data_IF_231444082590
#
_entry.id   IF_231444082590
#
_cell.length_a   1.000
_cell.length_b   1.000
_cell.length_c   1.000
_cell.angle_alpha   90.00
_cell.angle_beta   90.00
_cell.angle_gamma   90.00
#
_symmetry.space_group_name_H-M   'P 1'
#
loop_
_entity.id
_entity.type
_entity.pdbx_description
1 polymer ?
#
# COMPACT_ATOMS: atom_id res chain seq x y z
N UNK A 1 0.08 -17.47 35.75
CA UNK A 1 0.98 -16.81 36.33
C UNK A 1 1.91 -15.67 36.31
N UNK A 2 2.37 -16.20 34.75
CA UNK A 2 3.36 -14.90 34.03
C UNK A 2 2.82 -13.07 34.09
N UNK A 3 1.50 -12.67 33.82
CA UNK A 3 0.91 -11.69 33.85
C UNK A 3 0.33 -11.36 34.94
N UNK A 4 0.26 -11.68 36.54
CA UNK A 4 0.30 -11.07 37.43
C UNK A 4 1.50 -10.67 38.40
N UNK A 5 2.73 -10.62 37.99
CA UNK A 5 4.12 -10.51 38.21
C UNK A 5 4.06 -8.95 37.69
N UNK A 6 3.63 -9.15 36.56
CA UNK A 6 4.14 -7.55 35.40
C UNK A 6 3.08 -6.39 36.09
N UNK A 7 1.72 -6.57 36.62
CA UNK A 7 0.91 -6.00 36.97
C UNK A 7 1.51 -5.18 38.38
N UNK A 8 1.89 -6.15 38.78
CA UNK A 8 2.35 -5.60 40.49
C UNK A 8 3.46 -5.03 40.51
N UNK A 9 4.70 -5.34 39.24
CA UNK A 9 5.60 -4.61 39.31
C UNK A 9 5.35 -3.39 38.94
N UNK A 10 4.75 -2.74 37.61
CA UNK A 10 3.91 -1.69 37.47
C UNK A 10 3.23 -1.08 38.45
N UNK A 11 2.17 -1.66 38.81
CA UNK A 11 1.92 -1.02 40.37
C UNK A 11 2.91 -0.46 41.37
N UNK A 12 3.80 -1.47 41.61
CA UNK A 12 4.32 -1.05 42.73
C UNK A 12 5.39 0.35 42.14
N UNK A 13 6.13 0.25 40.78
CA UNK A 13 6.43 2.05 40.58
C UNK A 13 5.78 2.94 40.54
N UNK A 14 4.78 2.90 39.80
CA UNK A 14 3.21 3.83 40.43
C UNK A 14 3.15 4.58 41.70
N UNK A 15 2.95 3.62 42.70
CA UNK A 15 2.87 3.57 44.13
C UNK A 15 4.37 4.49 44.74
N UNK A 16 5.53 3.96 44.32
CA UNK A 16 6.88 4.32 44.54
C UNK A 16 6.39 6.52 43.78
N UNK A 17 6.06 5.98 43.10
CA UNK A 17 6.25 7.73 42.47
C UNK A 17 5.30 8.50 42.89
N UNK A 18 4.07 8.02 43.15
CA UNK A 18 3.02 8.71 44.52
C UNK A 18 4.04 9.26 45.51
N UNK A 19 4.18 8.09 46.32
CA UNK A 19 4.78 8.40 47.50
C UNK A 19 6.12 9.54 47.28
N UNK A 20 6.74 9.38 46.54
CA UNK A 20 7.99 10.51 46.04
C UNK A 20 7.47 11.80 46.36
N UNK A 21 6.56 12.26 45.56
CA UNK A 21 5.34 13.01 44.84
C UNK A 21 5.06 13.72 46.32
N UNK A 22 4.22 12.60 46.99
CA UNK A 22 4.08 13.36 48.66
C UNK A 22 4.62 13.42 49.56
N UNK A 23 5.92 12.95 49.72
CA UNK A 23 7.07 13.07 50.48
C UNK A 23 8.15 14.97 49.95
N UNK A 24 7.83 14.88 48.39
CA UNK A 24 8.48 16.29 48.11
C UNK A 24 7.47 17.21 48.79
N UNK A 25 6.10 17.02 47.87
CA UNK A 25 5.35 18.27 48.57
C UNK A 25 5.31 18.33 50.04
N UNK A 26 5.51 17.79 50.73
CA UNK A 26 5.61 17.84 52.35
C UNK A 26 6.87 18.46 52.71
N UNK A 27 8.25 17.97 52.20
CA UNK A 27 9.18 18.47 52.50
C UNK A 27 9.00 20.18 51.91
N UNK A 28 8.41 20.22 50.81
CA UNK A 28 8.69 22.03 50.29
C UNK A 28 7.60 22.56 51.41
N UNK A 29 6.29 22.18 51.41
CA UNK A 29 5.36 23.12 52.66
C UNK A 29 6.53 22.82 53.75
N UNK A 30 7.03 22.38 54.56
CA UNK A 30 7.75 22.49 55.68
C UNK A 30 9.00 23.21 55.51
N UNK A 31 10.01 23.62 54.23
CA UNK A 31 10.50 24.61 53.77
C UNK A 31 9.69 25.51 53.89
N UNK A 32 8.28 25.91 53.57
CA UNK A 32 7.92 27.08 52.91
C UNK A 32 7.69 28.00 54.64
N UNK A 33 7.04 26.71 55.40
CA UNK A 33 6.41 27.01 56.85
C UNK A 33 7.79 27.80 58.07
N UNK A 34 8.95 27.00 57.46
CA UNK A 34 9.85 27.03 58.45
C UNK A 34 10.61 28.32 57.88
N UNK A 35 10.75 28.69 56.47
CA UNK A 35 10.98 30.04 55.88
C UNK A 35 10.64 31.04 56.31
N UNK A 36 8.84 30.81 56.11
CA UNK A 36 8.61 31.99 56.85
C UNK A 36 8.16 32.40 58.09
N UNK A 37 8.76 31.61 59.61
CA UNK A 37 9.01 31.77 60.39
C UNK A 37 10.29 32.39 61.07
N UNK A 38 11.82 31.66 59.79
CA UNK A 38 12.60 32.54 60.11
C UNK A 38 12.68 34.09 60.06
N UNK A 39 11.70 34.14 58.61
CA UNK A 39 11.68 35.52 57.88
C UNK A 39 10.93 36.46 58.62
N UNK A 40 10.12 35.96 59.53
CA UNK A 40 9.65 36.84 60.93
C UNK A 40 10.50 37.03 62.57
N UNK A 41 11.29 36.22 62.45
CA UNK A 41 12.03 36.25 63.45
C UNK A 41 13.28 37.54 62.99
N UNK A 42 13.70 37.37 62.13
CA UNK A 42 14.92 38.12 61.29
C UNK A 42 14.32 39.21 61.56
N UNK A 43 13.04 39.67 61.31
CA UNK A 43 12.12 40.82 61.06
C UNK A 43 12.29 41.50 62.38
N UNK A 44 11.81 40.98 63.54
CA UNK A 44 11.74 41.02 64.87
C UNK A 44 13.03 41.71 65.38
N UNK A 45 13.81 40.90 65.21
CA UNK A 45 15.43 41.11 65.47
C UNK A 45 15.59 42.17 64.87
N UNK A 46 15.79 42.70 63.83
CA UNK A 46 15.80 43.92 62.91
C UNK A 46 15.82 45.39 63.68
N UNK A 47 14.09 44.70 63.91
CA UNK A 47 12.79 45.70 64.57
C UNK A 47 13.73 46.00 65.98
N UNK A 48 13.80 45.06 66.41
CA UNK A 48 14.80 45.20 68.23
C UNK A 48 15.76 46.40 68.19
N UNK A 49 16.84 46.19 67.04
CA UNK A 49 17.76 46.99 66.95
C UNK A 49 17.58 48.10 66.68
N UNK A 50 16.49 48.83 65.31
CA UNK A 50 16.02 49.60 65.31
C UNK A 50 15.76 50.25 66.40
N UNK A 51 15.37 49.53 67.32
CA UNK A 51 14.81 50.65 68.14
C UNK A 51 15.90 50.75 69.47
N UNK A 52 16.50 50.21 69.47
CA UNK A 52 18.04 50.32 70.51
C UNK A 52 18.82 51.79 69.73
N UNK A 53 18.55 51.67 68.97
CA UNK A 53 19.38 52.88 67.93
C UNK A 53 18.10 53.99 68.05
N UNK A 54 17.34 53.99 68.29
CA UNK A 54 16.28 55.48 68.45
C UNK A 54 15.76 55.67 69.41
N UNK A 55 16.02 54.62 70.92
CA UNK A 55 15.19 55.21 71.97
C UNK A 55 16.31 55.44 73.45
N UNK A 56 18.05 54.82 72.95
CA UNK A 56 18.93 55.82 73.75
C UNK A 56 19.24 57.04 73.48
N UNK A 57 18.69 58.23 73.42
CA UNK A 57 19.61 59.47 73.28
C UNK A 57 20.19 59.55 74.84
N UNK A 58 21.50 59.65 74.39
CA UNK A 58 22.64 60.19 75.52
C UNK A 58 22.00 60.95 76.64
N UNK A 59 21.67 60.42 78.21
CA UNK A 59 21.78 61.61 78.48
C UNK A 59 22.67 62.79 78.51
N UNK A 60 22.16 64.06 78.00
CA UNK A 60 23.01 65.11 78.21
C UNK A 60 23.53 65.81 76.86
N UNK A 61 22.76 64.83 75.86
CA UNK A 61 22.91 65.91 74.13
C UNK A 61 21.42 66.11 73.16
N UNK A 62 21.26 67.74 73.26
CA UNK A 62 20.30 67.94 72.47
C UNK A 62 20.43 67.64 71.32
N UNK A 63 18.63 67.67 70.88
CA UNK A 63 18.08 67.47 69.52
C UNK A 63 19.03 68.15 68.42
N UNK A 64 20.27 67.96 67.94
CA UNK A 64 20.95 68.37 66.79
C UNK A 64 20.33 67.65 65.46
N UNK A 65 19.75 68.38 64.01
CA UNK A 65 19.40 68.00 62.94
C UNK A 65 21.32 67.42 62.26
N UNK A 66 21.02 66.05 62.01
CA UNK A 66 22.09 65.14 61.23
C UNK A 66 22.76 64.71 62.56
N UNK A 67 22.23 63.33 62.81
CA UNK A 67 23.45 62.54 63.16
C UNK A 67 24.62 61.78 62.13
N UNK A 68 25.89 63.00 61.90
CA UNK A 68 26.57 62.15 61.12
C UNK A 68 27.68 61.35 62.12
N UNK A 69 28.07 60.52 61.12
CA UNK A 69 28.78 59.35 61.60
C UNK A 69 30.60 59.45 62.24
N UNK A 70 30.94 60.44 62.82
CA UNK A 70 32.33 60.45 63.84
C UNK A 70 31.61 60.69 65.27
N UNK A 71 30.23 60.52 65.69
CA UNK A 71 29.05 60.13 66.85
C UNK A 71 30.01 59.38 67.22
N UNK A 72 30.79 59.42 68.40
CA UNK A 72 30.91 58.03 69.35
C UNK A 72 29.67 57.41 70.33
N UNK A 73 28.30 57.98 69.90
CA UNK A 73 27.52 57.16 70.44
C UNK A 73 26.73 56.41 69.28
N UNK A 74 26.94 56.74 68.03
CA UNK A 74 26.07 56.17 67.12
C UNK A 74 27.39 54.73 66.70
N UNK A 75 28.72 54.76 66.88
CA UNK A 75 29.34 53.96 67.05
C UNK A 75 28.68 52.89 68.27
N UNK A 76 28.81 53.63 69.48
CA UNK A 76 28.54 52.44 70.51
C UNK A 76 27.12 51.81 70.55
N UNK A 77 26.11 52.62 70.19
CA UNK A 77 24.43 52.02 69.96
C UNK A 77 24.98 50.90 68.79
N UNK A 78 25.75 50.52 67.92
CA UNK A 78 25.97 49.90 66.94
C UNK A 78 26.98 48.91 67.65
N UNK A 79 27.87 48.66 68.16
CA UNK A 79 28.14 47.88 68.97
C UNK A 79 27.52 47.02 69.93
N UNK A 80 26.74 47.63 70.31
CA UNK A 80 25.46 47.37 71.52
C UNK A 80 24.40 46.59 70.88
N UNK A 81 23.92 46.93 69.72
CA UNK A 81 22.92 46.56 69.19
C UNK A 81 23.37 44.99 68.19
N UNK A 82 24.57 45.23 67.91
CA UNK A 82 25.04 44.28 67.70
C UNK A 82 25.47 43.38 68.46
N UNK A 83 25.49 43.24 69.88
CA UNK A 83 25.43 42.24 71.18
C UNK A 83 24.24 41.65 71.22
N UNK A 84 23.22 42.50 70.92
CA UNK A 84 21.76 42.00 70.79
C UNK A 84 21.99 40.40 69.96
N UNK A 85 22.16 40.68 69.00
CA UNK A 85 22.58 39.78 68.25
C UNK A 85 23.62 38.50 67.89
N UNK A 86 24.19 38.37 69.01
CA UNK A 86 25.31 37.66 69.46
C UNK A 86 24.80 36.41 69.97
N UNK A 87 23.95 36.56 70.39
CA UNK A 87 23.05 35.52 71.35
C UNK A 87 22.03 34.61 70.65
N UNK A 88 21.81 35.23 69.14
CA UNK A 88 20.85 34.87 68.62
C UNK A 88 21.09 33.50 67.19
N UNK A 89 22.25 34.24 67.04
CA UNK A 89 23.45 32.39 66.55
C UNK A 89 22.71 32.82 64.62
N UNK A 90 21.36 33.36 64.31
CA UNK A 90 21.27 33.12 62.94
C UNK A 90 21.70 34.40 61.83
N UNK A 91 21.84 35.73 62.46
CA UNK A 91 22.00 36.51 61.41
C UNK A 91 23.77 36.37 61.15
N UNK A 92 24.05 36.65 60.22
CA UNK A 92 25.74 36.68 59.08
C UNK A 92 26.48 38.23 59.42
N UNK A 93 25.53 38.91 59.05
CA UNK A 93 26.46 40.25 58.96
C UNK A 93 25.29 41.43 58.81
N UNK A 94 25.62 42.61 59.23
CA UNK A 94 24.81 43.26 59.61
C UNK A 94 25.79 45.21 59.00
N UNK A 95 24.64 45.68 58.37
CA UNK A 95 24.70 46.97 58.00
C UNK A 95 24.34 48.13 58.09
N UNK A 96 24.31 49.21 58.17
CA UNK A 96 23.59 50.42 58.49
C UNK A 96 23.79 51.01 56.87
N UNK A 97 23.06 51.56 56.17
CA UNK A 97 23.10 52.64 54.90
C UNK A 97 22.77 53.88 55.02
N UNK A 98 23.39 54.65 55.27
CA UNK A 98 22.50 56.68 55.52
C UNK A 98 22.01 56.59 54.09
N UNK A 99 20.73 57.75 54.64
CA UNK A 99 20.15 58.24 53.02
C UNK A 99 21.44 58.72 51.60
N UNK A 100 22.74 58.58 52.17
CA UNK A 100 23.53 59.01 51.10
C UNK A 100 24.30 57.88 49.99
N UNK A 101 23.64 56.97 50.53
CA UNK A 101 24.42 55.46 50.39
C UNK A 101 25.70 55.01 51.14
N UNK A 102 25.89 55.73 52.12
CA UNK A 102 26.55 55.06 52.63
C UNK A 102 26.90 53.92 53.44
N UNK A 103 27.72 52.98 53.32
CA UNK A 103 27.27 51.90 54.40
C UNK A 103 28.24 51.56 55.40
N UNK A 104 28.27 51.50 56.64
CA UNK A 104 28.29 50.99 57.69
C UNK A 104 28.07 49.44 58.37
N UNK A 105 29.05 48.70 58.73
CA UNK A 105 29.02 47.23 59.53
C UNK A 105 30.17 46.54 59.19
N UNK A 106 30.01 45.36 60.29
CA UNK A 106 31.08 44.75 60.73
C UNK A 106 31.14 43.87 59.92
N UNK A 107 32.63 43.99 58.90
CA UNK A 107 33.67 43.02 58.28
C UNK A 107 32.89 41.97 56.82
N UNK A 108 32.92 42.74 55.48
CA UNK A 108 33.41 42.50 54.23
C UNK A 108 32.73 43.23 53.29
N UNK A 109 33.73 44.34 53.02
CA UNK A 109 32.95 45.90 52.35
C UNK A 109 32.98 45.45 50.90
N UNK A 110 33.25 44.37 50.29
CA UNK A 110 33.14 44.03 48.79
C UNK A 110 31.70 43.65 48.09
N UNK A 111 30.85 43.40 49.24
CA UNK A 111 29.34 42.77 48.28
C UNK A 111 28.53 44.15 48.90
N UNK A 112 28.57 44.96 49.48
CA UNK A 112 28.29 46.46 49.82
C UNK A 112 27.79 46.92 48.33
N UNK A 113 28.54 46.93 47.47
CA UNK A 113 28.39 47.85 46.63
C UNK A 113 27.28 47.53 45.44
N UNK A 114 27.25 46.58 45.16
CA UNK A 114 25.77 45.68 44.25
C UNK A 114 24.68 46.13 44.97
N UNK A 115 24.35 46.68 45.89
CA UNK A 115 22.83 46.84 46.26
C UNK A 115 22.95 48.45 46.02
N UNK A 116 24.12 49.25 46.25
CA UNK A 116 23.89 50.74 45.68
C UNK A 116 24.39 51.12 44.35
N UNK A 117 24.50 50.12 43.21
CA UNK A 117 24.12 50.10 41.56
C UNK A 117 22.68 49.98 41.15
N UNK A 118 21.94 49.58 42.22
CA UNK A 118 20.56 49.14 41.13
C UNK A 118 19.24 50.25 41.25
N UNK A 119 19.48 51.27 42.01
CA UNK A 119 18.22 52.30 42.33
C UNK A 119 17.43 51.32 43.45
N UNK A 120 17.79 50.40 43.73
CA UNK A 120 16.78 49.71 44.91
C UNK A 120 16.47 50.64 46.15
N UNK A 121 18.09 51.04 46.79
CA UNK A 121 17.87 51.42 47.73
C UNK A 121 17.09 52.69 47.92
N UNK A 122 17.45 53.52 46.51
CA UNK A 122 16.38 55.05 46.72
C UNK A 122 15.03 54.60 46.69
N UNK A 123 14.49 53.38 46.00
CA UNK A 123 13.07 52.77 45.86
C UNK A 123 12.68 52.34 47.29
N UNK A 124 13.30 51.91 48.46
CA UNK A 124 13.05 51.58 49.44
C UNK A 124 12.82 52.79 50.21
N UNK A 125 14.02 53.55 50.07
CA UNK A 125 14.30 54.71 51.53
C UNK A 125 12.93 55.51 50.72
N UNK A 126 12.54 56.09 49.20
CA UNK A 126 11.45 56.81 49.06
C UNK A 126 9.86 55.94 49.43
N UNK A 127 9.71 55.20 49.20
CA UNK A 127 8.72 54.06 49.72
C UNK A 127 8.27 53.76 51.38
N UNK A 128 9.34 53.33 52.02
CA UNK A 128 9.29 53.24 53.52
C UNK A 128 8.90 51.61 53.45
N UNK A 129 9.02 51.11 52.53
CA UNK A 129 8.47 49.89 52.61
C UNK A 129 9.61 48.92 53.01
N UNK A 130 9.43 47.57 53.77
CA UNK A 130 10.26 46.91 54.41
C UNK A 130 10.78 45.36 53.00
N UNK A 131 11.92 45.10 53.00
CA UNK A 131 12.36 44.69 51.47
C UNK A 131 12.41 43.53 52.34
N UNK A 132 11.57 42.23 51.46
CA UNK A 132 11.78 41.07 51.90
C UNK A 132 12.50 40.06 50.39
N UNK A 133 13.69 39.78 50.35
CA UNK A 133 14.17 39.27 49.56
C UNK A 133 14.17 37.92 50.24
N UNK A 134 12.94 37.00 50.40
CA UNK A 134 13.20 35.57 50.78
C UNK A 134 13.21 34.77 49.92
N UNK A 135 14.79 34.52 49.02
CA UNK A 135 15.36 34.22 47.83
C UNK A 135 16.55 33.53 47.83
N UNK A 136 17.17 32.54 47.47
CA UNK A 136 19.13 32.40 47.58
C UNK A 136 19.73 33.26 46.48
N UNK A 137 20.67 33.84 47.53
CA UNK A 137 21.48 35.00 46.85
C UNK A 137 22.33 34.07 45.83
N UNK A 138 22.16 33.83 44.64
CA UNK A 138 22.78 32.75 43.67
C UNK A 138 24.07 33.54 43.31
N UNK A 139 25.50 32.30 44.16
CA UNK A 139 26.48 31.93 44.10
C UNK A 139 26.86 30.49 44.35
N UNK A 140 26.42 29.51 44.60
CA UNK A 140 26.28 28.10 44.64
C UNK A 140 26.18 28.16 46.15
N UNK A 141 25.32 27.00 46.69
CA UNK A 141 23.89 27.18 47.60
C UNK A 141 22.86 28.07 48.26
N UNK A 142 21.64 28.16 48.22
CA UNK A 142 20.89 28.82 49.06
C UNK A 142 20.96 28.29 50.46
N UNK A 143 21.79 29.56 51.08
CA UNK A 143 22.68 29.48 52.31
C UNK A 143 22.14 30.33 53.16
N UNK A 144 21.59 31.37 52.30
CA UNK A 144 21.46 32.96 53.02
C UNK A 144 19.80 33.33 52.48
N UNK A 145 19.46 34.54 53.08
CA UNK A 145 18.37 35.71 52.88
C UNK A 145 19.04 36.85 53.44
N UNK A 146 18.59 37.65 52.78
CA UNK A 146 18.24 39.03 53.37
C UNK A 146 16.90 39.79 53.36
N UNK A 147 17.21 40.54 54.54
CA UNK A 147 16.27 41.33 54.73
C UNK A 147 16.94 43.20 55.31
N UNK A 148 16.05 43.68 54.87
CA UNK A 148 16.10 45.19 55.25
C UNK A 148 14.78 45.98 55.41
N UNK A 149 15.35 47.16 56.41
CA UNK A 149 14.02 47.71 57.37
C UNK A 149 14.63 49.59 57.52
N UNK A 150 13.66 49.77 57.26
CA UNK A 150 14.22 51.27 56.95
C UNK A 150 14.28 51.99 58.24
N UNK A 151 15.20 53.17 58.45
CA UNK A 151 15.52 53.41 59.59
C UNK A 151 15.07 55.12 60.12
N UNK A 152 13.95 55.12 60.79
CA UNK A 152 13.12 56.65 60.36
C UNK A 152 13.48 57.70 61.61
N UNK A 153 13.57 59.11 61.76
CA UNK A 153 14.20 59.74 62.78
C UNK A 153 12.85 60.97 62.71
N UNK A 154 11.96 61.32 63.37
CA UNK A 154 10.64 61.85 63.25
C UNK A 154 9.97 61.49 62.16
N UNK A 155 9.25 61.92 60.85
CA UNK A 155 8.51 61.38 59.84
C UNK A 155 9.68 61.59 58.94
N UNK A 156 11.24 61.79 58.77
CA UNK A 156 12.12 61.20 57.71
C UNK A 156 12.78 59.92 57.70
N UNK A 157 13.01 59.33 56.49
CA UNK A 157 13.98 57.95 57.08
C UNK A 157 15.20 58.35 56.45
N UNK A 158 15.86 58.20 57.58
CA UNK A 158 16.95 58.72 57.37
C UNK A 158 17.92 57.47 57.46
N UNK A 159 18.15 56.29 56.60
CA UNK A 159 18.83 55.41 56.47
C UNK A 159 17.90 54.13 56.29
N UNK A 160 18.49 52.94 56.41
CA UNK A 160 18.27 51.37 56.27
C UNK A 160 19.09 50.86 57.09
N UNK A 161 18.68 50.03 57.83
CA UNK A 161 19.16 48.39 58.15
C UNK A 161 19.14 47.40 57.87
N UNK A 162 20.31 46.80 57.25
CA UNK A 162 20.40 45.58 56.29
C UNK A 162 21.02 44.33 56.88
N UNK A 163 20.59 43.17 56.92
CA UNK A 163 21.10 41.66 57.92
C UNK A 163 20.94 40.96 56.42
N UNK A 164 22.17 39.90 56.84
CA UNK A 164 22.24 38.58 55.90
C UNK A 164 21.88 37.60 56.93
N UNK A 165 21.15 36.59 56.68
CA UNK A 165 20.38 35.61 57.62
C UNK A 165 20.72 34.61 56.97
N UNK A 166 21.35 33.60 57.95
CA UNK A 166 21.59 31.91 57.76
C UNK A 166 20.51 30.91 57.51
N UNK A 167 19.82 30.39 56.72
CA UNK A 167 18.95 29.08 56.88
C UNK A 167 19.98 28.51 57.96
N UNK A 168 18.92 27.81 58.49
CA UNK A 168 18.98 27.29 59.68
C UNK A 168 19.63 25.31 58.70
N UNK A 169 20.28 24.81 59.91
CA UNK A 169 20.83 23.31 59.11
C UNK A 169 19.68 22.55 58.37
N UNK A 170 19.01 22.69 59.55
CA UNK A 170 17.69 21.51 58.80
C UNK A 170 17.30 22.15 57.82
N UNK A 171 17.07 23.38 57.38
CA UNK A 171 16.44 23.60 56.10
C UNK A 171 17.40 23.30 54.78
N UNK A 172 18.70 23.57 55.45
CA UNK A 172 19.71 22.86 53.72
C UNK A 172 19.61 21.49 54.08
N UNK A 173 19.57 20.65 55.21
CA UNK A 173 19.08 19.46 55.00
C UNK A 173 17.75 18.92 54.22
N UNK A 174 16.68 19.70 54.28
CA UNK A 174 15.22 19.18 53.34
C UNK A 174 15.53 19.73 51.99
N UNK A 175 16.26 20.91 51.63
CA UNK A 175 16.46 21.34 50.14
C UNK A 175 17.45 19.69 49.55
N UNK A 176 18.34 19.51 50.22
CA UNK A 176 18.75 18.54 49.94
C UNK A 176 18.22 17.00 49.53
N UNK A 177 17.39 16.84 50.70
CA UNK A 177 16.39 15.49 50.55
C UNK A 177 15.50 15.74 49.20
N UNK A 178 15.04 16.99 49.34
CA UNK A 178 14.14 16.93 48.17
C UNK A 178 15.30 17.07 46.81
N UNK A 179 16.28 17.76 46.86
CA UNK A 179 16.92 17.61 45.78
C UNK A 179 17.21 15.90 45.42
N UNK A 180 17.54 14.90 46.33
CA UNK A 180 17.57 13.25 46.46
C UNK A 180 16.70 13.06 45.72
N UNK A 181 14.92 13.15 46.27
CA UNK A 181 13.73 12.57 45.95
C UNK A 181 13.77 13.28 44.28
N UNK A 182 13.69 14.85 44.19
CA UNK A 182 13.72 14.77 42.78
C UNK A 182 14.43 14.35 41.64
N UNK A 183 15.47 13.75 42.13
CA UNK A 183 16.49 13.13 41.05
C UNK A 183 15.97 11.65 41.02
N UNK A 184 16.32 11.14 41.96
CA UNK A 184 15.64 9.40 41.88
C UNK A 184 13.96 9.54 41.14
N UNK A 185 13.01 10.25 41.46
CA UNK A 185 11.83 10.33 41.26
C UNK A 185 12.34 10.35 38.83
N UNK A 186 12.86 11.23 38.43
CA UNK A 186 13.32 11.46 36.95
C UNK A 186 14.14 9.95 36.57
N UNK A 187 15.08 9.09 37.28
CA UNK A 187 15.58 7.65 37.24
C UNK A 187 14.24 6.86 36.71
N UNK A 188 13.32 7.04 37.96
CA UNK A 188 12.43 5.52 38.06
C UNK A 188 11.38 6.26 36.81
N UNK A 189 10.69 7.34 36.59
CA UNK A 189 9.87 7.92 35.68
C UNK A 189 10.80 7.51 34.19
N UNK A 190 12.08 7.27 34.20
CA UNK A 190 13.20 7.05 32.86
C UNK A 190 12.97 5.40 32.29
N UNK A 191 12.78 4.67 33.57
CA UNK A 191 12.77 3.04 34.00
C UNK A 191 11.67 2.74 33.41
N UNK A 192 10.72 3.19 34.02
CA UNK A 192 9.12 3.01 33.84
C UNK A 192 8.79 3.47 32.21
N UNK A 193 9.43 4.10 31.78
CA UNK A 193 8.99 3.86 30.09
C UNK A 193 9.86 3.36 29.42
N UNK A 194 10.99 3.31 29.67
CA UNK A 194 11.97 2.48 29.02
C UNK A 194 11.83 1.03 29.05
N UNK A 195 10.92 0.26 30.17
CA UNK A 195 10.66 -0.70 30.12
C UNK A 195 8.67 -1.06 29.53
N UNK A 196 8.58 -0.46 29.62
CA UNK A 196 7.10 0.03 28.58
C UNK A 196 7.41 -0.40 27.01
N UNK A 197 8.05 0.61 26.80
CA UNK A 197 8.30 0.90 25.45
C UNK A 197 9.25 -0.96 25.06
N UNK A 198 10.58 -1.34 25.38
CA UNK A 198 10.55 -2.61 25.53
C UNK A 198 9.24 -3.63 25.22
N UNK A 199 8.45 -3.29 26.44
CA UNK A 199 7.24 -4.63 26.54
C UNK A 199 6.12 -4.53 25.10
N UNK A 200 6.21 -3.09 24.47
CA UNK A 200 5.45 -2.88 23.28
C UNK A 200 6.34 -3.61 22.68
N UNK A 201 7.42 -2.99 21.82
CA UNK A 201 8.31 -3.76 20.89
C UNK A 201 8.55 -5.28 20.66
N UNK A 202 8.34 -6.00 21.83
CA UNK A 202 8.24 -7.29 22.04
C UNK A 202 6.88 -7.67 21.74
N UNK A 203 5.97 -7.38 21.69
CA UNK A 203 4.60 -7.60 21.48
C UNK A 203 4.07 -7.75 20.21
N UNK A 204 4.66 -6.05 19.14
CA UNK A 204 4.88 -6.18 18.19
C UNK A 204 5.56 -7.17 17.14
N UNK A 205 6.95 -7.32 17.51
CA UNK A 205 7.74 -8.66 17.27
C UNK A 205 6.52 -9.59 16.91
N UNK A 206 6.38 -9.82 18.28
CA UNK A 206 5.50 -11.49 18.13
C UNK A 206 4.37 -11.47 17.72
N UNK A 207 3.62 -10.14 17.53
CA UNK A 207 2.43 -10.55 16.15
C UNK A 207 2.93 -10.13 15.02
N UNK A 208 3.71 -9.57 14.14
CA UNK A 208 4.24 -9.85 13.15
C UNK A 208 4.79 -10.69 12.57
N UNK A 209 5.37 -11.80 14.05
CA UNK A 209 5.80 -13.29 13.63
C UNK A 209 4.42 -14.16 13.30
N UNK A 210 3.56 -13.90 13.86
CA UNK A 210 1.97 -14.45 13.72
C UNK A 210 1.61 -14.13 12.40
N UNK A 211 2.08 -13.09 11.98
CA UNK A 211 1.10 -12.74 10.81
C UNK A 211 1.82 -13.11 9.65
N UNK A 212 3.09 -13.32 9.52
CA UNK A 212 4.24 -13.18 8.76
C UNK A 212 4.04 -15.00 8.23
N UNK A 213 4.00 -15.92 9.35
CA UNK A 213 3.39 -17.34 9.23
C UNK A 213 2.30 -17.42 8.85
N UNK A 214 1.15 -16.95 8.77
CA UNK A 214 0.19 -17.05 8.24
C UNK A 214 -0.31 -16.41 6.91
N UNK A 215 0.57 -15.64 6.91
CA UNK A 215 0.94 -15.51 5.28
C UNK A 215 1.59 -16.35 4.08
N UNK A 216 2.79 -16.59 4.47
CA UNK A 216 3.52 -17.76 4.41
C UNK A 216 2.37 -19.13 3.99
N UNK A 217 1.74 -19.41 4.82
CA UNK A 217 0.37 -20.29 4.59
C UNK A 217 -0.27 -20.03 3.75
N UNK A 218 -0.83 -18.99 3.79
CA UNK A 218 -1.55 -18.58 2.35
C UNK A 218 -1.44 -18.54 1.10
N UNK A 219 0.02 -18.54 1.14
CA UNK A 219 0.31 -18.20 -0.40
C UNK A 219 0.42 -19.24 -0.60
N UNK A 220 1.04 -20.17 0.20
CA UNK A 220 1.30 -21.93 -0.22
C UNK A 220 -0.26 -22.62 -0.38
N UNK A 221 -1.01 -21.98 -0.23
CA UNK A 221 -2.19 -22.77 -0.15
C UNK A 221 -2.91 -21.78 -1.33
N UNK A 222 -2.90 -21.31 -1.62
CA UNK A 222 -3.51 -20.39 -3.19
C UNK A 222 -2.59 -20.98 -4.23
N UNK A 223 -0.79 -21.14 -3.90
CA UNK A 223 -0.06 -21.80 -5.10
C UNK A 223 -0.76 -23.19 -5.22
N UNK A 224 -1.03 -24.08 -4.40
CA UNK A 224 -1.37 -25.42 -4.51
C UNK A 224 -3.25 -25.27 -5.21
N UNK A 225 -3.56 -24.44 -4.77
CA UNK A 225 -5.25 -24.54 -5.14
C UNK A 225 -4.81 -24.06 -6.58
N UNK A 226 -4.61 -22.89 -7.21
CA UNK A 226 -4.33 -22.80 -8.52
C UNK A 226 -3.33 -23.52 -9.20
N UNK A 227 -2.50 -24.44 -9.19
CA UNK A 227 -2.36 -25.91 -9.47
C UNK A 227 -3.06 -26.76 -9.92
N UNK A 228 -3.92 -27.05 -8.50
CA UNK A 228 -5.23 -28.03 -8.65
C UNK A 228 -6.35 -27.49 -9.92
N UNK A 229 -6.26 -26.52 -9.74
CA UNK A 229 -7.53 -25.23 -10.82
C UNK A 229 -6.67 -25.52 -12.31
N UNK A 230 -5.48 -25.63 -12.41
CA UNK A 230 -4.56 -25.84 -14.16
C UNK A 230 -4.91 -27.17 -14.04
N UNK A 231 -4.76 -27.91 -13.12
CA UNK A 231 -4.84 -29.56 -13.71
C UNK A 231 -6.30 -30.04 -13.92
N UNK A 232 -7.05 -29.60 -13.13
CA UNK A 232 -8.46 -29.98 -12.93
C UNK A 232 -9.18 -29.56 -14.99
N UNK A 233 -7.98 -27.79 -15.03
CA UNK A 233 -8.60 -27.42 -16.19
C UNK A 233 -8.04 -28.37 -17.70
N UNK A 234 -7.00 -28.68 -17.03
CA UNK A 234 -6.36 -29.63 -18.32
C UNK A 234 -7.24 -31.27 -18.52
N UNK A 235 -7.02 -31.66 -17.59
CA UNK A 235 -8.07 -33.04 -17.52
C UNK A 235 -9.60 -32.70 -17.73
N UNK A 236 -10.25 -31.44 -17.67
CA UNK A 236 -11.54 -31.00 -18.45
C UNK A 236 -11.74 -30.86 -20.02
N UNK A 237 -10.63 -30.34 -20.56
CA UNK A 237 -10.45 -29.62 -21.74
C UNK A 237 -9.73 -31.23 -22.73
N UNK A 238 -9.09 -32.08 -21.70
CA UNK A 238 -8.68 -33.67 -22.34
C UNK A 238 -10.31 -34.26 -22.53
N UNK A 239 -10.95 -33.94 -21.46
CA UNK A 239 -12.22 -34.97 -21.50
C UNK A 239 -13.30 -34.53 -22.21
N UNK A 240 -14.03 -33.11 -22.55
CA UNK A 240 -14.44 -32.81 -23.69
C UNK A 240 -13.73 -32.94 -25.19
N UNK A 241 -12.57 -32.85 -25.26
CA UNK A 241 -11.83 -33.44 -26.68
C UNK A 241 -12.55 -34.52 -26.60
N UNK A 242 -12.08 -35.67 -25.83
CA UNK A 242 -12.83 -36.90 -25.76
C UNK A 242 -14.12 -37.57 -25.97
N UNK A 243 -14.74 -36.58 -25.43
CA UNK A 243 -16.49 -36.62 -25.24
C UNK A 243 -16.79 -36.22 -27.24
N UNK A 244 -15.91 -35.31 -27.50
CA UNK A 244 -16.18 -34.87 -29.11
C UNK A 244 -15.69 -35.61 -30.00
N UNK A 245 -14.61 -36.58 -29.45
CA UNK A 245 -13.84 -37.62 -30.27
C UNK A 245 -14.64 -38.52 -30.39
N UNK A 246 -15.20 -39.21 -28.70
CA UNK A 246 -16.05 -40.64 -28.69
C UNK A 246 -17.97 -40.27 -30.03
N UNK A 247 -18.09 -38.73 -29.74
CA UNK A 247 -18.86 -38.59 -30.91
C UNK A 247 -18.79 -38.74 -31.97
N UNK A 248 -17.96 -37.96 -32.50
CA UNK A 248 -17.15 -37.90 -33.71
C UNK A 248 -17.18 -39.19 -34.38
N UNK A 249 -15.77 -40.27 -33.56
CA UNK A 249 -16.13 -42.09 -33.72
C UNK A 249 -17.07 -42.48 -33.94
N UNK A 250 -18.31 -42.64 -33.89
CA UNK A 250 -19.60 -42.90 -34.03
C UNK A 250 -20.15 -42.85 -34.91
N UNK A 251 -19.73 -41.11 -35.64
CA UNK A 251 -20.46 -40.74 -36.54
C UNK A 251 -19.82 -41.31 -37.48
N UNK A 252 -18.03 -41.35 -37.90
CA UNK A 252 -17.35 -42.00 -38.97
C UNK A 252 -16.97 -43.32 -38.74
N UNK A 253 -17.74 -44.12 -37.83
CA UNK A 253 -17.74 -45.58 -38.14
C UNK A 253 -18.70 -45.67 -39.13
N UNK A 254 -19.67 -45.60 -39.36
CA UNK A 254 -20.96 -45.79 -39.88
C UNK A 254 -20.51 -44.74 -41.53
N UNK A 255 -19.44 -43.91 -41.61
CA UNK A 255 -19.17 -42.96 -42.84
C UNK A 255 -18.01 -43.90 -43.44
N UNK A 256 -17.23 -44.98 -42.61
CA UNK A 256 -16.10 -45.25 -43.22
C UNK A 256 -16.73 -46.82 -43.10
N UNK A 257 -17.87 -47.34 -42.84
CA UNK A 257 -18.32 -48.48 -42.81
C UNK A 257 -19.37 -48.54 -44.27
N UNK A 258 -20.00 -47.37 -45.33
CA UNK A 258 -20.33 -47.84 -45.70
C UNK A 258 -19.35 -47.68 -47.61
N UNK A 259 -18.48 -46.78 -47.28
CA UNK A 259 -17.42 -46.95 -48.75
C UNK A 259 -16.53 -48.94 -48.54
N UNK A 260 -16.23 -49.43 -47.75
CA UNK A 260 -16.48 -50.50 -47.47
C UNK A 260 -17.30 -51.91 -47.69
N UNK A 261 -18.28 -51.62 -47.15
CA UNK A 261 -20.00 -52.05 -47.48
C UNK A 261 -19.77 -52.08 -49.49
N UNK A 262 -19.19 -50.61 -50.14
CA UNK A 262 -19.43 -50.61 -51.56
C UNK A 262 -18.08 -51.36 -52.03
N UNK A 263 -17.03 -51.03 -51.54
CA UNK A 263 -15.58 -52.40 -52.02
C UNK A 263 -15.81 -53.38 -51.93
N UNK A 264 -16.78 -54.07 -50.96
CA UNK A 264 -16.94 -55.62 -50.87
C UNK A 264 -17.95 -55.75 -51.89
N UNK A 265 -19.07 -55.23 -52.14
CA UNK A 265 -19.80 -55.41 -53.14
C UNK A 265 -19.35 -55.46 -55.00
N UNK A 266 -18.32 -54.13 -54.86
CA UNK A 266 -17.81 -54.41 -55.93
C UNK A 266 -16.67 -55.33 -56.33
N UNK A 267 -15.92 -56.29 -55.38
CA UNK A 267 -15.14 -57.32 -55.36
C UNK A 267 -16.03 -58.21 -55.42
N UNK A 268 -17.32 -58.25 -55.17
CA UNK A 268 -18.26 -59.33 -55.36
C UNK A 268 -18.44 -59.93 -56.97
N UNK A 269 -18.89 -58.78 -57.41
CA UNK A 269 -19.16 -58.61 -58.52
C UNK A 269 -17.91 -58.79 -59.68
N UNK A 270 -16.63 -58.55 -59.29
CA UNK A 270 -15.37 -58.67 -60.25
C UNK A 270 -15.08 -60.17 -59.97
N UNK A 271 -15.95 -61.43 -58.88
CA UNK A 271 -15.65 -62.35 -58.88
C UNK A 271 -16.19 -62.95 -59.87
N UNK A 272 -17.06 -62.80 -60.51
CA UNK A 272 -18.61 -63.39 -61.29
C UNK A 272 -17.64 -63.77 -62.51
N UNK A 273 -17.80 -64.48 -62.84
CA UNK A 273 -16.86 -65.53 -64.55
C UNK A 273 -17.83 -64.72 -65.64
N UNK A 274 -17.55 -63.51 -66.13
CA UNK A 274 -18.59 -63.01 -67.59
C UNK A 274 -18.24 -61.54 -67.79
N UNK A 275 -17.29 -61.11 -67.07
CA UNK A 275 -17.18 -59.82 -66.82
C UNK A 275 -16.72 -59.18 -68.14
N UNK A 276 -16.66 -58.25 -68.88
CA UNK A 276 -15.61 -57.70 -69.99
C UNK A 276 -15.07 -56.57 -69.69
N UNK A 277 -13.39 -56.36 -70.70
CA UNK A 277 -12.55 -55.61 -70.10
C UNK A 277 -12.96 -54.20 -69.80
N UNK A 278 -13.83 -53.26 -69.99
CA UNK A 278 -14.73 -51.91 -69.68
C UNK A 278 -14.93 -52.13 -68.68
N UNK A 279 -16.27 -52.97 -68.04
CA UNK A 279 -16.91 -53.20 -67.08
C UNK A 279 -16.31 -53.36 -65.75
N UNK A 280 -14.78 -54.52 -65.69
CA UNK A 280 -13.83 -54.56 -64.88
C UNK A 280 -13.14 -53.17 -64.61
N UNK A 281 -12.87 -52.78 -65.74
CA UNK A 281 -12.19 -51.56 -65.54
C UNK A 281 -12.64 -50.44 -64.66
N UNK A 282 -14.02 -50.51 -64.81
CA UNK A 282 -15.12 -48.96 -64.20
C UNK A 282 -15.02 -49.66 -62.70
N UNK A 283 -15.53 -50.70 -62.37
CA UNK A 283 -15.57 -51.71 -60.91
C UNK A 283 -14.11 -51.68 -60.36
N UNK A 284 -12.76 -51.32 -61.04
CA UNK A 284 -11.30 -51.46 -60.26
C UNK A 284 -11.35 -49.83 -59.65
N UNK A 285 -11.83 -48.81 -60.78
CA UNK A 285 -11.42 -47.21 -60.62
C UNK A 285 -12.62 -46.85 -59.04
N UNK A 286 -13.88 -47.94 -59.79
CA UNK A 286 -14.76 -47.16 -57.84
C UNK A 286 -14.31 -47.52 -57.23
N UNK A 287 -13.52 -48.82 -56.64
CA UNK A 287 -12.76 -49.43 -55.85
C UNK A 287 -12.01 -48.26 -55.25
N UNK A 288 -10.99 -48.22 -56.45
CA UNK A 288 -9.89 -46.90 -56.07
C UNK A 288 -10.18 -45.64 -55.16
N UNK A 289 -11.79 -45.40 -56.01
CA UNK A 289 -12.40 -43.86 -55.39
C UNK A 289 -12.99 -43.77 -53.74
N UNK A 290 -13.29 -45.47 -53.65
CA UNK A 290 -13.86 -45.91 -51.89
C UNK A 290 -12.77 -45.69 -51.36
N UNK A 291 -11.56 -46.05 -51.69
CA UNK A 291 -10.33 -46.28 -50.90
C UNK A 291 -10.19 -44.79 -50.74
N UNK A 292 -9.28 -44.47 -51.49
CA UNK A 292 -9.47 -42.83 -51.32
C UNK A 292 -9.99 -41.66 -50.60
N UNK A 293 -11.12 -42.35 -50.45
CA UNK A 293 -12.89 -41.90 -49.83
C UNK A 293 -12.66 -42.18 -48.38
N UNK A 294 -12.05 -43.45 -47.98
CA UNK A 294 -11.59 -43.74 -46.62
C UNK A 294 -10.14 -43.02 -45.90
N UNK A 295 -9.39 -43.33 -47.07
CA UNK A 295 -7.69 -42.62 -46.86
C UNK A 295 -8.40 -41.22 -46.31
N UNK A 296 -9.21 -39.98 -46.72
CA UNK A 296 -10.19 -39.23 -46.78
C UNK A 296 -10.06 -38.60 -45.44
N UNK A 297 -11.15 -39.77 -45.11
CA UNK A 297 -11.56 -39.45 -44.06
C UNK A 297 -10.94 -39.67 -42.19
N UNK A 298 -10.27 -40.68 -42.50
CA UNK A 298 -9.15 -41.25 -41.65
C UNK A 298 -7.92 -40.03 -41.55
N UNK A 299 -7.86 -39.27 -42.47
CA UNK A 299 -6.76 -38.40 -42.21
C UNK A 299 -7.33 -37.23 -41.29
N UNK A 300 -8.40 -36.62 -41.78
CA UNK A 300 -9.17 -35.66 -41.30
C UNK A 300 -9.45 -35.81 -39.81
N UNK A 301 -10.20 -37.13 -39.67
CA UNK A 301 -10.24 -37.72 -38.16
C UNK A 301 -8.80 -37.42 -37.31
N UNK A 302 -7.88 -37.93 -37.77
CA UNK A 302 -6.44 -38.00 -37.16
C UNK A 302 -5.95 -36.97 -37.14
N UNK A 303 -5.83 -35.66 -38.04
CA UNK A 303 -5.77 -34.40 -37.74
C UNK A 303 -6.58 -33.57 -36.69
N UNK A 304 -8.03 -33.81 -36.43
CA UNK A 304 -8.52 -33.62 -35.57
C UNK A 304 -7.77 -34.02 -34.12
N UNK A 305 -7.49 -35.23 -33.96
CA UNK A 305 -7.05 -36.17 -32.90
C UNK A 305 -5.53 -35.09 -32.16
N UNK A 306 -5.04 -35.11 -33.37
CA UNK A 306 -3.55 -34.19 -33.34
C UNK A 306 -3.74 -33.02 -32.43
N UNK A 307 -2.38 -33.39 -31.04
CA UNK A 307 -2.36 -32.16 -30.08
C UNK A 307 -1.43 -31.22 -30.94
N UNK A 308 -2.00 -30.36 -31.87
CA UNK A 308 -1.05 -29.29 -32.34
C UNK A 308 -0.90 -28.09 -31.37
N UNK A 309 0.87 -27.62 -30.85
CA UNK A 309 0.90 -26.59 -30.00
C UNK A 309 0.82 -25.24 -31.27
N UNK A 310 -0.20 -24.57 -30.97
CA UNK A 310 -0.53 -23.62 -31.59
C UNK A 310 0.34 -22.56 -31.32
N UNK A 311 0.80 -22.07 -32.69
CA UNK A 311 2.02 -20.84 -32.36
C UNK A 311 1.67 -19.81 -33.14
N UNK A 312 0.88 -19.02 -32.27
CA UNK A 312 -0.13 -17.82 -32.19
C UNK A 312 0.69 -16.43 -32.56
N UNK A 313 1.08 -16.35 -33.87
CA UNK A 313 2.06 -14.46 -34.15
C UNK A 313 0.94 -13.63 -34.68
N UNK A 314 1.86 -12.61 -34.45
CA UNK A 314 1.19 -11.26 -35.37
C UNK A 314 1.11 -11.07 -36.84
N UNK A 315 0.39 -12.28 -37.66
CA UNK A 315 0.43 -11.76 -39.30
C UNK A 315 -0.81 -11.03 -39.72
N UNK A 316 -0.30 -10.81 -40.77
CA UNK A 316 -0.88 -9.99 -41.75
C UNK A 316 -1.68 -10.95 -42.74
N UNK A 317 -3.41 -10.56 -42.17
CA UNK A 317 -4.63 -11.75 -42.81
C UNK A 317 -4.40 -11.74 -44.42
N UNK A 318 -4.23 -10.77 -44.79
CA UNK A 318 -4.39 -10.99 -46.58
C UNK A 318 -3.27 -11.78 -46.99
N UNK A 319 -2.14 -11.83 -46.81
CA UNK A 319 -0.80 -12.25 -46.63
C UNK A 319 -1.36 -14.13 -47.13
N UNK A 320 -2.01 -14.43 -46.14
CA UNK A 320 -2.14 -15.56 -45.43
C UNK A 320 -3.75 -15.69 -46.31
N UNK A 321 -4.32 -15.06 -46.89
CA UNK A 321 -5.40 -15.44 -47.81
C UNK A 321 -4.94 -14.94 -49.04
N UNK A 322 -4.13 -15.01 -49.63
CA UNK A 322 -3.48 -15.07 -51.11
C UNK A 322 -2.45 -16.38 -51.19
N UNK A 323 -1.60 -17.24 -50.35
CA UNK A 323 -1.38 -18.19 -50.22
C UNK A 323 -2.40 -19.10 -49.74
N UNK A 324 -3.37 -19.25 -49.24
CA UNK A 324 -4.85 -19.92 -49.12
C UNK A 324 -5.17 -19.96 -50.75
N UNK A 325 -5.67 -18.62 -51.51
CA UNK A 325 -6.34 -18.87 -52.56
C UNK A 325 -5.14 -19.11 -53.78
N UNK A 326 -3.86 -19.22 -53.54
CA UNK A 326 -3.19 -20.04 -54.35
C UNK A 326 -2.90 -21.35 -54.56
N UNK A 327 -3.49 -21.97 -53.63
CA UNK A 327 -3.28 -23.70 -53.50
C UNK A 327 -4.62 -24.19 -54.35
N UNK A 328 -5.80 -22.92 -54.04
CA UNK A 328 -7.10 -23.53 -55.29
C UNK A 328 -6.92 -22.74 -56.64
N UNK A 329 -6.14 -21.66 -56.55
CA UNK A 329 -6.31 -21.44 -58.30
C UNK A 329 -6.34 -22.31 -59.38
N UNK A 330 -5.40 -23.41 -59.21
CA UNK A 330 -5.92 -24.84 -60.37
C UNK A 330 -6.96 -25.09 -60.44
N UNK A 331 -7.75 -25.43 -59.57
CA UNK A 331 -9.34 -25.52 -59.51
C UNK A 331 -10.25 -24.44 -60.08
N UNK A 332 -10.07 -23.27 -59.79
CA UNK A 332 -11.02 -21.91 -60.01
C UNK A 332 -10.41 -21.98 -61.41
N UNK A 333 -9.52 -21.91 -62.12
CA UNK A 333 -9.09 -21.82 -63.69
C UNK A 333 -10.11 -23.57 -64.60
N UNK A 334 -9.56 -24.72 -63.81
CA UNK A 334 -10.31 -25.51 -63.97
C UNK A 334 -11.89 -25.65 -64.40
N UNK A 335 -12.47 -24.88 -63.28
CA UNK A 335 -14.35 -24.74 -63.62
C UNK A 335 -14.57 -23.45 -64.04
N UNK A 336 -13.60 -22.44 -64.29
CA UNK A 336 -13.47 -21.15 -65.07
C UNK A 336 -14.49 -20.09 -64.35
N UNK A 337 -14.06 -20.11 -63.14
CA UNK A 337 -14.46 -19.42 -61.97
C UNK A 337 -14.14 -17.93 -62.21
N UNK A 338 -14.53 -17.00 -62.16
CA UNK A 338 -14.26 -15.50 -61.75
C UNK A 338 -13.92 -15.43 -60.39
N UNK A 339 -12.74 -14.73 -60.81
CA UNK A 339 -12.29 -14.03 -58.86
C UNK A 339 -12.55 -12.72 -58.97
N UNK A 340 -12.65 -11.77 -58.09
CA UNK A 340 -13.24 -10.63 -58.23
C UNK A 340 -12.43 -10.60 -56.27
N UNK A 341 -11.49 -9.34 -56.29
CA UNK A 341 -10.90 -9.05 -55.33
C UNK A 341 -11.64 -7.49 -54.49
N UNK A 342 -12.01 -7.55 -53.96
CA UNK A 342 -12.18 -6.02 -52.47
C UNK A 342 -11.63 -6.39 -51.71
N UNK A 343 -10.34 -5.98 -51.63
CA UNK A 343 -9.20 -5.98 -50.32
C UNK A 343 -9.21 -4.80 -49.89
N UNK A 344 -8.69 -4.62 -48.65
CA UNK A 344 -8.27 -3.34 -48.06
C UNK A 344 -7.08 -3.12 -48.06
N UNK A 345 -6.73 -1.36 -48.72
CA UNK A 345 -5.71 -0.88 -49.47
C UNK A 345 -4.20 -1.34 -48.14
N UNK A 346 -4.27 -1.22 -47.23
CA UNK A 346 -3.63 -1.66 -45.69
C UNK A 346 -3.33 -2.81 -45.10
N UNK A 347 -2.64 -3.42 -44.93
CA UNK A 347 -2.52 -4.30 -44.00
C UNK A 347 -3.36 -4.63 -43.25
N UNK A 348 -3.67 -6.19 -42.48
CA UNK A 348 -5.06 -6.61 -41.82
C UNK A 348 -3.69 -7.41 -40.84
N UNK A 349 -3.58 -6.92 -39.50
CA UNK A 349 -3.22 -7.51 -38.84
C UNK A 349 -3.94 -8.15 -38.08
N UNK A 350 -4.26 -10.08 -37.49
CA UNK A 350 -4.53 -10.07 -36.66
C UNK A 350 -3.01 -11.14 -35.75
N UNK A 351 -3.69 -11.64 -34.46
CA UNK A 351 -3.11 -12.99 -33.84
C UNK A 351 -3.31 -14.27 -34.12
N UNK A 352 -2.80 -14.65 -34.91
CA UNK A 352 -3.04 -15.69 -35.63
C UNK A 352 -2.11 -17.07 -35.72
N UNK A 353 -2.89 -18.28 -36.05
CA UNK A 353 -1.79 -19.82 -35.95
C UNK A 353 -2.14 -19.63 -38.07
N UNK A 354 -0.79 -19.33 -38.60
CA UNK A 354 -0.58 -18.97 -39.82
C UNK A 354 -1.50 -20.79 -41.06
N UNK A 355 -1.19 -21.90 -40.40
CA UNK A 355 -1.38 -22.71 -41.37
C UNK A 355 -2.97 -23.16 -41.00
N UNK A 356 -3.61 -22.70 -39.69
CA UNK A 356 -4.58 -23.12 -38.92
C UNK A 356 -5.75 -22.03 -39.70
N UNK A 357 -5.15 -20.70 -40.01
CA UNK A 357 -6.26 -20.21 -40.57
C UNK A 357 -5.81 -19.79 -42.48
N UNK A 358 -5.02 -20.73 -42.78
CA UNK A 358 -4.89 -20.91 -44.14
C UNK A 358 -5.61 -22.19 -44.29
N UNK A 359 -5.86 -23.34 -43.43
CA UNK A 359 -6.91 -24.55 -43.58
C UNK A 359 -8.35 -23.19 -43.83
N UNK A 360 -8.51 -23.03 -42.50
CA UNK A 360 -9.97 -21.97 -42.82
C UNK A 360 -10.22 -21.72 -44.33
N UNK A 361 -9.40 -20.85 -44.58
CA UNK A 361 -9.76 -19.86 -45.86
C UNK A 361 -10.02 -21.15 -46.95
N UNK A 362 -9.16 -22.41 -47.28
CA UNK A 362 -9.15 -23.28 -48.20
C UNK A 362 -9.98 -23.99 -48.23
N UNK A 363 -10.70 -24.53 -47.35
CA UNK A 363 -11.68 -24.94 -47.11
C UNK A 363 -12.95 -24.24 -47.15
N UNK A 364 -13.34 -22.85 -47.62
CA UNK A 364 -14.49 -22.01 -47.41
C UNK A 364 -14.14 -21.56 -48.91
N UNK A 365 -13.14 -21.58 -49.37
CA UNK A 365 -12.93 -21.91 -51.15
C UNK A 365 -13.40 -23.10 -51.39
N UNK A 366 -12.81 -24.00 -51.13
CA UNK A 366 -13.42 -25.15 -52.32
C UNK A 366 -14.91 -25.43 -51.41
N UNK A 367 -15.50 -24.77 -50.64
CA UNK A 367 -16.92 -25.31 -50.59
C UNK A 367 -17.37 -23.97 -51.69
N UNK A 368 -17.21 -23.05 -51.17
CA UNK A 368 -17.75 -22.10 -52.92
C UNK A 368 -17.29 -22.40 -54.23
N UNK A 369 -16.16 -23.48 -54.41
CA UNK A 369 -15.73 -24.04 -55.56
C UNK A 369 -17.09 -25.11 -55.97
N UNK A 370 -17.43 -25.63 -54.75
CA UNK A 370 -18.39 -26.83 -54.60
C UNK A 370 -19.87 -26.39 -55.06
N UNK A 371 -20.23 -25.19 -54.71
CA UNK A 371 -21.62 -24.71 -54.66
C UNK A 371 -21.56 -24.07 -56.21
N UNK A 372 -20.34 -24.19 -56.65
CA UNK A 372 -20.44 -23.34 -57.91
C UNK A 372 -20.22 -24.27 -59.13
N UNK A 373 -20.67 -25.18 -59.73
CA UNK A 373 -20.52 -26.95 -60.05
C UNK A 373 -19.78 -26.47 -62.01
N UNK A 374 -20.69 -25.09 -61.86
CA UNK A 374 -20.03 -24.75 -63.70
C UNK A 374 -19.47 -23.18 -63.51
N UNK A 375 -20.23 -22.40 -64.03
CA UNK A 375 -19.18 -20.78 -64.44
C UNK A 375 -19.70 -20.13 -62.77
N UNK A 376 -19.15 -18.86 -62.55
CA UNK A 376 -19.55 -18.15 -61.07
C UNK A 376 -18.70 -17.36 -61.04
N UNK A 377 -19.08 -16.39 -59.94
CA UNK A 377 -17.66 -15.65 -59.48
C UNK A 377 -17.83 -15.77 -57.94
N UNK A 378 -16.54 -15.95 -57.50
CA UNK A 378 -16.06 -15.59 -55.96
C UNK A 378 -15.64 -14.75 -55.66
N UNK A 379 -16.10 -13.62 -55.22
CA UNK A 379 -15.95 -12.47 -54.08
C UNK A 379 -14.91 -12.54 -52.71
N UNK A 380 -13.99 -11.90 -52.81
CA UNK A 380 -12.94 -12.26 -52.14
C UNK A 380 -13.29 -10.52 -51.21
N UNK A 381 -13.67 -10.25 -49.99
CA UNK A 381 -13.57 -8.79 -49.53
C UNK A 381 -12.77 -9.17 -48.05
N UNK A 382 -12.04 -8.06 -47.84
CA UNK A 382 -11.50 -7.66 -46.77
C UNK A 382 -11.48 -6.13 -45.72
N UNK A 383 -11.48 -6.13 -44.33
CA UNK A 383 -11.68 -4.63 -44.26
C UNK A 383 -11.76 -5.06 -42.68
N UNK A 384 -11.43 -3.66 -42.06
CA UNK A 384 -11.48 -3.12 -41.04
C UNK A 384 -12.82 -3.16 -40.31
N UNK A 385 -13.20 -2.66 -38.70
CA UNK A 385 -14.44 -1.94 -38.31
C UNK A 385 -15.66 -2.57 -38.44
N UNK A 386 -15.60 -3.83 -38.56
CA UNK A 386 -16.56 -5.02 -39.07
C UNK A 386 -17.50 -5.05 -37.69
N UNK A 387 -18.90 -4.81 -37.66
CA UNK A 387 -19.52 -4.83 -36.14
C UNK A 387 -20.14 -6.85 -36.34
N UNK A 388 -19.50 -7.77 -35.57
CA UNK A 388 -20.51 -8.58 -35.18
C UNK A 388 -21.85 -8.65 -35.03
N UNK A 389 -22.99 -9.47 -35.28
CA UNK A 389 -24.37 -9.60 -35.18
C UNK A 389 -24.18 -10.28 -33.90
N UNK A 390 -23.46 -10.77 -33.24
CA UNK A 390 -23.25 -11.24 -31.72
C UNK A 390 -23.05 -10.11 -30.55
N UNK A 391 -23.53 -9.93 -29.41
CA UNK A 391 -23.81 -8.74 -28.37
C UNK A 391 -22.54 -8.92 -28.04
N UNK A 392 -21.48 -10.21 -28.19
CA UNK A 392 -20.66 -10.62 -27.20
C UNK A 392 -19.38 -9.11 -27.32
N UNK A 393 -19.61 -9.27 -28.79
CA UNK A 393 -17.99 -8.81 -29.78
C UNK A 393 -18.82 -7.25 -29.87
N UNK A 394 -19.85 -6.80 -29.58
CA UNK A 394 -20.58 -5.39 -30.16
C UNK A 394 -19.13 -4.10 -30.38
N UNK A 395 -18.59 -4.23 -29.28
CA UNK A 395 -17.57 -3.24 -28.99
C UNK A 395 -16.47 -3.59 -29.30
N UNK A 396 -15.70 -4.52 -29.93
CA UNK A 396 -14.63 -5.01 -30.58
C UNK A 396 -14.31 -4.23 -31.51
N UNK A 397 -12.82 -4.09 -31.79
CA UNK A 397 -12.18 -3.88 -32.91
C UNK A 397 -12.17 -5.41 -33.60
N UNK A 398 -12.53 -5.66 -34.70
CA UNK A 398 -12.29 -6.83 -35.69
C UNK A 398 -12.80 -6.27 -37.32
N UNK A 399 -11.56 -7.21 -37.94
CA UNK A 399 -11.44 -7.41 -38.73
C UNK A 399 -12.18 -8.54 -39.41
N UNK A 400 -12.75 -8.28 -40.75
CA UNK A 400 -13.95 -8.92 -41.62
C UNK A 400 -12.89 -9.49 -42.71
N UNK A 401 -13.40 -10.63 -42.97
CA UNK A 401 -12.67 -11.39 -44.45
C UNK A 401 -14.36 -12.24 -45.22
N UNK A 402 -14.53 -11.79 -45.92
CA UNK A 402 -15.81 -12.63 -46.87
C UNK A 402 -15.57 -12.70 -47.75
N UNK A 403 -16.25 -13.94 -48.09
CA UNK A 403 -15.73 -14.89 -48.99
C UNK A 403 -17.08 -15.58 -49.54
N UNK A 404 -17.92 -14.41 -50.87
CA UNK A 404 -19.15 -14.48 -51.64
C UNK A 404 -18.70 -15.80 -52.87
N UNK A 405 -19.80 -17.01 -52.79
CA UNK A 405 -20.20 -17.45 -54.19
C UNK A 405 -21.51 -17.00 -54.56
N UNK A 406 -21.97 -17.41 -55.77
CA UNK A 406 -23.16 -16.98 -56.59
C UNK A 406 -23.23 -18.43 -57.40
N UNK A 407 -23.28 -19.53 -56.08
CA UNK A 407 -23.39 -20.90 -55.90
C UNK A 407 -24.78 -21.30 -55.90
N UNK A 408 -25.38 -22.30 -55.90
CA UNK A 408 -26.75 -23.35 -55.52
C UNK A 408 -27.02 -22.26 -54.15
N UNK A 409 -26.31 -21.96 -53.04
CA UNK A 409 -26.68 -21.51 -51.91
C UNK A 409 -27.16 -22.32 -50.64
N UNK A 410 -28.06 -22.14 -50.08
CA UNK A 410 -28.21 -22.91 -48.22
C UNK A 410 -29.41 -22.26 -48.15
N UNK A 411 -30.63 -23.73 -48.16
CA UNK A 411 -31.85 -23.15 -48.00
C UNK A 411 -31.88 -22.95 -46.15
N UNK A 412 -32.58 -22.02 -45.80
CA UNK A 412 -32.85 -21.32 -44.94
C UNK A 412 -32.85 -22.41 -43.61
N UNK A 413 -33.36 -23.75 -43.72
CA UNK A 413 -33.62 -24.83 -42.81
C UNK A 413 -32.56 -25.37 -42.46
N UNK A 414 -31.43 -25.23 -43.17
CA UNK A 414 -30.21 -25.82 -42.97
C UNK A 414 -28.92 -24.91 -42.47
N UNK A 415 -29.31 -23.24 -42.16
CA UNK A 415 -28.26 -22.36 -41.88
C UNK A 415 -28.27 -22.93 -40.27
N UNK A 416 -28.73 -23.41 -39.73
CA UNK A 416 -28.46 -23.41 -38.19
C UNK A 416 -27.70 -24.59 -38.22
N UNK A 417 -27.66 -25.64 -38.87
CA UNK A 417 -27.29 -27.11 -38.71
C UNK A 417 -26.20 -26.87 -39.68
N UNK A 418 -25.54 -26.03 -40.23
CA UNK A 418 -24.59 -26.04 -41.59
C UNK A 418 -22.79 -26.41 -40.66
N UNK A 419 -22.92 -25.71 -39.40
CA UNK A 419 -21.88 -25.77 -38.22
C UNK A 419 -21.65 -27.20 -37.12
N UNK A 420 -22.82 -28.02 -37.84
CA UNK A 420 -23.17 -29.63 -36.55
C UNK A 420 -21.74 -30.09 -37.46
N UNK A 421 -21.36 -30.76 -36.86
CA UNK A 421 -20.32 -32.41 -37.43
C UNK A 421 -21.25 -33.11 -38.03
N UNK A 422 -20.26 -33.59 -39.17
CA UNK A 422 -21.03 -34.28 -40.51
C UNK A 422 -22.44 -33.77 -41.10
N UNK A 423 -22.73 -33.14 -40.91
CA UNK A 423 -23.72 -31.93 -41.29
C UNK A 423 -23.28 -31.62 -42.98
N UNK A 424 -23.88 -32.37 -44.08
CA UNK A 424 -23.49 -32.37 -45.23
C UNK A 424 -24.53 -32.81 -46.38
N UNK A 425 -25.16 -31.69 -47.44
CA UNK A 425 -25.98 -31.69 -48.19
C UNK A 425 -25.87 -32.25 -49.76
N UNK A 426 -24.22 -32.97 -49.55
CA UNK A 426 -23.65 -33.45 -50.52
C UNK A 426 -24.34 -34.96 -50.94
N UNK A 427 -24.09 -35.36 -51.73
CA UNK A 427 -23.96 -36.71 -52.36
C UNK A 427 -22.87 -37.71 -51.47
N UNK A 428 -23.47 -38.90 -51.18
CA UNK A 428 -22.67 -39.74 -49.71
C UNK A 428 -21.22 -40.04 -50.48
N UNK A 429 -20.20 -39.44 -49.68
CA UNK A 429 -19.03 -39.52 -50.56
C UNK A 429 -18.02 -38.42 -50.94
N UNK A 430 -18.78 -37.34 -51.62
CA UNK A 430 -18.39 -36.05 -51.67
C UNK A 430 -18.12 -34.92 -50.67
N UNK A 431 -18.49 -35.25 -49.17
CA UNK A 431 -18.32 -34.19 -48.38
C UNK A 431 -18.64 -35.26 -47.00
N UNK A 432 -17.20 -34.85 -45.83
CA UNK A 432 -17.49 -35.48 -44.33
C UNK A 432 -18.38 -34.92 -44.10
N UNK A 433 -18.69 -33.59 -43.88
CA UNK A 433 -19.51 -32.33 -42.94
C UNK A 433 -18.50 -31.98 -41.93
N UNK A 434 -17.25 -32.26 -41.72
CA UNK A 434 -16.35 -31.59 -40.81
C UNK A 434 -15.80 -30.39 -41.19
N UNK A 435 -15.46 -30.31 -42.36
CA UNK A 435 -15.05 -28.81 -42.93
C UNK A 435 -15.44 -27.50 -42.21
N UNK A 436 -16.83 -27.20 -42.11
CA UNK A 436 -17.40 -25.83 -41.12
C UNK A 436 -17.11 -25.70 -39.96
N UNK A 437 -17.16 -26.93 -39.57
CA UNK A 437 -16.87 -27.39 -37.84
C UNK A 437 -15.90 -27.03 -37.64
N UNK A 438 -14.64 -27.99 -38.23
CA UNK A 438 -13.13 -27.64 -37.75
C UNK A 438 -12.85 -25.71 -38.21
N UNK A 439 -13.52 -25.53 -38.96
CA UNK A 439 -13.05 -23.79 -39.08
C UNK A 439 -13.61 -23.28 -38.23
N UNK A 440 -15.49 -23.36 -37.95
CA UNK A 440 -15.76 -22.71 -36.74
C UNK A 440 -14.97 -22.72 -35.19
N UNK A 441 -14.26 -23.81 -35.08
CA UNK A 441 -13.44 -24.35 -33.61
C UNK A 441 -12.32 -23.46 -33.81
N UNK A 442 -11.84 -23.67 -35.00
CA UNK A 442 -10.01 -22.65 -35.13
C UNK A 442 -10.50 -21.39 -35.17
N UNK A 443 -11.45 -20.83 -35.97
CA UNK A 443 -11.92 -19.17 -35.79
C UNK A 443 -12.00 -18.79 -34.05
N UNK A 444 -13.00 -19.64 -33.43
CA UNK A 444 -13.21 -19.73 -32.04
C UNK A 444 -12.19 -19.46 -31.05
N UNK A 445 -11.23 -20.37 -31.68
CA UNK A 445 -10.00 -20.63 -30.55
C UNK A 445 -9.08 -19.59 -30.90
N UNK A 446 -9.34 -18.98 -31.63
CA UNK A 446 -8.64 -17.29 -32.16
C UNK A 446 -8.83 -16.38 -31.71
N UNK A 447 -10.36 -16.21 -31.04
CA UNK A 447 -11.36 -15.49 -30.13
C UNK A 447 -12.60 -14.76 -31.83
N UNK A 448 -12.14 -15.56 -32.34
CA UNK A 448 -12.83 -14.70 -33.32
C UNK A 448 -14.49 -15.45 -33.61
N UNK A 449 -15.28 -14.95 -34.75
CA UNK A 449 -16.69 -15.86 -35.22
C UNK A 449 -16.55 -16.50 -36.93
N UNK A 450 -17.35 -17.02 -37.11
CA UNK A 450 -17.45 -17.10 -38.42
C UNK A 450 -19.28 -16.98 -38.73
N UNK A 451 -19.64 -15.67 -39.42
CA UNK A 451 -20.94 -15.75 -39.50
C UNK A 451 -21.06 -16.07 -41.27
N UNK A 452 -22.46 -16.53 -41.55
CA UNK A 452 -23.31 -16.99 -42.77
C UNK A 452 -24.57 -16.11 -43.18
N UNK A 453 -24.53 -15.63 -44.55
CA UNK A 453 -25.53 -15.44 -44.99
C UNK A 453 -25.41 -15.96 -46.59
N UNK A 454 -26.70 -16.64 -46.78
CA UNK A 454 -27.04 -17.19 -47.97
C UNK A 454 -28.48 -17.53 -47.93
N UNK A 455 -28.81 -17.47 -49.34
CA UNK A 455 -30.11 -17.34 -50.15
C UNK A 455 -30.12 -18.68 -51.56
N UNK A 456 -31.10 -19.62 -51.02
CA UNK A 456 -31.12 -20.67 -51.99
C UNK A 456 -31.50 -20.19 -53.55
N UNK A 457 -30.48 -20.34 -54.33
CA UNK A 457 -30.44 -20.26 -55.86
C UNK A 457 -29.75 -19.02 -56.17
N UNK A 458 -29.24 -18.42 -55.05
CA UNK A 458 -28.42 -17.26 -55.32
C UNK A 458 -27.10 -16.99 -54.84
N UNK A 459 -26.64 -17.78 -53.99
CA UNK A 459 -25.14 -17.91 -53.22
C UNK A 459 -25.03 -17.68 -51.79
N UNK A 460 -23.57 -17.95 -51.29
CA UNK A 460 -23.50 -17.57 -49.72
C UNK A 460 -22.13 -16.91 -49.86
N UNK A 461 -22.65 -16.18 -48.74
CA UNK A 461 -21.39 -15.26 -48.00
C UNK A 461 -21.17 -15.91 -46.76
N UNK A 462 -19.79 -16.58 -46.50
CA UNK A 462 -18.94 -16.41 -45.05
C UNK A 462 -18.42 -15.24 -44.86
N UNK A 463 -18.67 -14.77 -44.02
CA UNK A 463 -17.84 -13.99 -42.94
C UNK A 463 -16.95 -14.01 -41.91
N UNK A 464 -15.34 -14.02 -42.22
CA UNK A 464 -14.49 -14.80 -40.86
C UNK A 464 -14.60 -13.38 -40.34
N UNK A 465 -14.57 -13.76 -39.36
CA UNK A 465 -14.23 -11.95 -37.96
C UNK A 465 -13.35 -12.71 -37.03
N UNK A 466 -12.08 -11.61 -37.04
CA UNK A 466 -11.00 -11.54 -35.80
C UNK A 466 -10.86 -10.56 -35.05
N UNK A 467 -10.41 -10.72 -34.12
CA UNK A 467 -9.79 -9.56 -33.31
C UNK A 467 -8.86 -8.93 -33.78
N UNK A 468 -8.75 -7.43 -34.10
CA UNK A 468 -7.62 -6.84 -34.87
C UNK A 468 -7.06 -6.36 -34.01
N UNK A 469 -5.45 -6.34 -34.55
CA UNK A 469 -4.02 -6.02 -33.52
C UNK A 469 -3.68 -5.08 -34.50
N UNK A 470 -3.46 -3.94 -34.04
CA UNK A 470 -2.30 -2.81 -33.91
C UNK A 470 -0.92 -3.16 -34.49
N UNK A 471 -0.10 -3.83 -35.30
CA UNK A 471 1.41 -4.21 -34.96
C UNK A 471 1.97 -2.78 -34.51
N UNK A 472 2.04 -2.88 -33.14
CA UNK A 472 3.44 -2.02 -32.55
C UNK A 472 4.23 -1.89 -33.73
N UNK A 473 4.99 -0.63 -33.87
CA UNK A 473 5.68 -0.37 -35.08
C UNK A 473 7.09 -0.95 -33.48
N UNK A 474 8.29 -1.73 -34.13
CA UNK A 474 8.93 -1.45 -33.64
C UNK A 474 10.23 0.19 -34.13
#
# INVERSE_FOLDING_TARGET
MKLNGRRFLVLGFILVLILQSTVYLAIQSLINTLASHLSEQAEEALRRVRQELVHRPASGLEEGPGLTLEDPQLKLNMEQGLEIFRDEGFMTKLWVIDKNGLIRGRRDSSRADFLLKDGLLSSLIEKGEAFHQIGPVEAYAPRRFIMALPVESGNQVTGLLWGEFRLGEAIEHLIQVQGIVLRSMIVNSALIVGAGLIMIAVQIRRRFRIIHRRLEEYILALEKANESIRVVGSELLASEKLADIGRLVTGTAHEVGNPLSSILGYMEILKKDRLDKSTTQDLLNRVESEIQRIHKITSELLDFARPHTSHLEVLDVLTVLDKALSLVAPQIKKQGIKVVKDLARYPLYARVDEHKLQQVFINLFLNALQAMPEKGTLTISAFEGARPMDRKWRDAEMLAVQIADTGCGIPEKNLAKIFDPFFTTKEPGKGAGLGLTISRKIISSLGGAIEVQSEEGKGTTFTVLLPSVRKKGG
#
